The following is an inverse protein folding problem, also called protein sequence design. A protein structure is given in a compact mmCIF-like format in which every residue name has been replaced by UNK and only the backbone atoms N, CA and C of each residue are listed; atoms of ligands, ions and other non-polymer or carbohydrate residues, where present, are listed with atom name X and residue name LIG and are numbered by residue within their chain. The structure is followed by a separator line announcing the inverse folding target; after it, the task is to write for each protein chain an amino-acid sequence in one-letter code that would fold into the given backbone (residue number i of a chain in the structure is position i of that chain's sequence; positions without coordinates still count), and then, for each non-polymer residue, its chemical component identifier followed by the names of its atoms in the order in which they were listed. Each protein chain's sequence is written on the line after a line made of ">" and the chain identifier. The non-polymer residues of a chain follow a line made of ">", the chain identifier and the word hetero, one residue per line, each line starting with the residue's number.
data_IF_556962951209
#
_entry.id   IF_556962951209
#
_cell.length_a   1.000
_cell.length_b   1.000
_cell.length_c   1.000
_cell.angle_alpha   90.00
_cell.angle_beta   90.00
_cell.angle_gamma   90.00
#
_symmetry.space_group_name_H-M   'P 1'
#
loop_
_entity.id
_entity.type
_entity.pdbx_description
1 polymer ?
#
# COMPACT_ATOMS: atom_id res chain seq x y z
N UNK A 1 -40.40 2.97 -18.11
CA UNK A 1 -39.74 3.27 -18.67
C UNK A 1 -38.64 4.03 -17.99
N UNK A 2 -37.20 3.89 -18.36
CA UNK A 2 -35.86 4.99 -17.46
C UNK A 2 -36.30 6.26 -17.73
N UNK A 3 -36.19 7.07 -17.43
CA UNK A 3 -36.41 8.87 -17.31
C UNK A 3 -35.30 9.13 -18.08
N UNK A 4 -35.16 9.90 -19.40
CA UNK A 4 -33.73 10.24 -19.76
C UNK A 4 -33.40 11.34 -18.40
N UNK A 5 -31.90 11.69 -18.47
CA UNK A 5 -31.27 12.65 -17.68
C UNK A 5 -31.61 14.03 -18.32
N UNK A 6 -31.91 15.13 -17.72
CA UNK A 6 -31.72 16.72 -18.00
C UNK A 6 -30.37 16.45 -18.91
N UNK A 7 -30.50 17.69 -19.57
CA UNK A 7 -29.03 18.33 -20.79
C UNK A 7 -28.12 18.92 -19.56
N UNK A 8 -28.22 19.68 -18.21
CA UNK A 8 -27.55 20.22 -17.77
C UNK A 8 -26.76 18.99 -17.09
N UNK A 9 -27.30 18.19 -16.16
CA UNK A 9 -27.18 16.55 -15.64
C UNK A 9 -25.92 15.98 -16.30
N UNK A 10 -26.26 15.84 -17.74
CA UNK A 10 -25.50 15.19 -18.93
C UNK A 10 -23.28 15.93 -19.13
N UNK A 11 -24.06 16.94 -19.21
CA UNK A 11 -22.92 18.37 -19.33
C UNK A 11 -22.25 17.90 -17.43
N UNK A 12 -22.35 18.02 -16.49
CA UNK A 12 -22.19 17.60 -15.36
C UNK A 12 -21.11 16.41 -15.62
N UNK A 13 -21.61 15.28 -15.86
CA UNK A 13 -21.34 14.26 -15.66
C UNK A 13 -20.26 14.26 -16.83
N UNK A 14 -19.96 14.84 -17.67
CA UNK A 14 -18.99 14.35 -18.23
C UNK A 14 -17.69 15.45 -18.12
N UNK A 15 -18.26 16.43 -17.47
CA UNK A 15 -16.97 17.50 -16.66
C UNK A 15 -16.59 16.72 -15.10
N UNK A 16 -17.45 16.19 -14.65
CA UNK A 16 -17.19 15.19 -13.43
C UNK A 16 -17.24 13.76 -13.74
N UNK A 17 -17.00 13.25 -14.46
CA UNK A 17 -17.21 11.40 -14.67
C UNK A 17 -17.23 10.88 -12.95
N UNK A 18 -17.93 10.03 -12.86
CA UNK A 18 -18.06 9.44 -11.50
C UNK A 18 -17.33 7.79 -12.19
N UNK A 19 -16.16 7.65 -13.14
CA UNK A 19 -15.26 6.86 -13.14
C UNK A 19 -14.22 7.39 -12.90
N UNK A 20 -13.79 6.22 -11.64
CA UNK A 20 -12.56 6.76 -11.30
C UNK A 20 -11.40 6.58 -12.32
N UNK A 21 -10.37 7.33 -12.38
CA UNK A 21 -9.71 7.10 -13.36
C UNK A 21 -8.71 6.01 -13.06
N UNK A 22 -7.91 5.56 -14.65
CA UNK A 22 -7.43 3.80 -14.08
C UNK A 22 -6.16 3.90 -13.25
N UNK A 23 -5.92 3.29 -12.26
CA UNK A 23 -4.64 3.36 -11.50
C UNK A 23 -3.47 3.43 -12.06
N UNK A 24 -3.51 2.52 -13.46
CA UNK A 24 -2.41 2.95 -14.20
C UNK A 24 -2.05 4.35 -14.88
N UNK A 25 -2.73 4.97 -14.80
CA UNK A 25 -3.10 6.65 -15.52
C UNK A 25 -2.62 7.25 -14.48
N UNK A 26 -2.55 7.07 -13.32
CA UNK A 26 -2.12 7.73 -12.21
C UNK A 26 -0.77 7.86 -12.06
N UNK A 27 -0.20 9.24 -11.73
CA UNK A 27 1.37 9.51 -12.30
C UNK A 27 1.74 8.29 -10.63
N UNK A 28 2.58 7.33 -11.56
CA UNK A 28 3.22 6.46 -10.07
C UNK A 28 4.04 7.46 -9.37
N UNK A 29 3.64 7.44 -8.20
CA UNK A 29 4.56 8.17 -7.11
C UNK A 29 6.01 7.82 -7.05
N UNK A 30 6.69 8.78 -6.80
CA UNK A 30 8.08 8.87 -6.86
C UNK A 30 8.54 7.51 -5.99
N UNK A 31 9.84 6.93 -6.22
CA UNK A 31 10.49 5.66 -5.31
C UNK A 31 10.29 6.62 -4.11
N UNK A 32 9.56 5.77 -3.06
CA UNK A 32 10.16 6.33 -1.64
C UNK A 32 11.49 6.53 -1.04
N UNK A 33 11.76 7.66 -0.51
CA UNK A 33 13.27 7.00 0.00
C UNK A 33 12.84 5.99 1.28
N UNK A 34 14.10 4.69 0.98
CA UNK A 34 14.23 3.80 1.64
C UNK A 34 13.85 3.87 3.31
N UNK A 35 14.39 5.07 4.10
CA UNK A 35 14.02 5.52 5.50
C UNK A 35 12.46 5.66 5.46
N UNK A 36 11.35 6.26 4.49
CA UNK A 36 10.16 6.46 4.42
C UNK A 36 10.02 5.51 4.64
N UNK A 37 10.31 4.70 3.43
CA UNK A 37 9.68 3.39 2.98
C UNK A 37 9.59 2.26 4.10
N UNK A 38 10.51 2.48 5.12
CA UNK A 38 10.97 1.90 6.49
C UNK A 38 9.47 2.21 7.33
N UNK A 39 9.67 3.50 7.69
CA UNK A 39 9.12 3.87 8.32
C UNK A 39 7.54 3.72 8.39
N UNK A 40 6.97 3.72 6.91
CA UNK A 40 5.76 3.32 6.80
C UNK A 40 5.11 1.80 7.05
N UNK A 41 6.18 1.24 6.87
CA UNK A 41 6.46 -0.52 7.59
C UNK A 41 5.92 -0.02 8.76
N UNK A 42 6.85 0.44 9.40
CA UNK A 42 6.75 -0.03 11.11
C UNK A 42 5.31 0.68 11.58
N UNK A 43 4.59 1.70 10.85
CA UNK A 43 4.18 1.94 11.27
C UNK A 43 2.50 1.60 10.91
N UNK A 44 2.31 1.00 9.80
CA UNK A 44 1.83 -0.10 9.53
C UNK A 44 1.23 -1.43 10.03
N UNK A 45 2.59 -1.57 10.85
CA UNK A 45 3.08 -2.80 11.89
C UNK A 45 2.31 -2.59 13.23
N UNK A 46 2.38 -1.66 13.84
CA UNK A 46 1.83 -0.62 14.66
C UNK A 46 0.23 -0.43 14.84
N UNK A 47 -0.04 -0.01 13.67
CA UNK A 47 -1.63 -0.04 13.14
C UNK A 47 -2.48 -1.52 13.29
N UNK A 48 -1.83 -2.99 12.99
CA UNK A 48 -2.23 -4.04 12.46
C UNK A 48 -2.65 -3.69 11.01
N UNK A 49 -2.09 -3.54 10.27
CA UNK A 49 -2.63 -2.92 8.75
C UNK A 49 -1.15 -3.93 7.72
N UNK A 50 -1.95 -4.90 7.19
CA UNK A 50 -1.20 -5.59 6.13
C UNK A 50 -0.13 -5.30 5.46
N UNK A 51 0.70 -5.58 5.03
CA UNK A 51 1.83 -4.84 4.41
C UNK A 51 1.65 -4.97 2.47
N UNK A 52 1.83 -4.33 1.83
CA UNK A 52 1.78 -4.79 0.52
C UNK A 52 2.76 -5.14 0.07
N UNK A 53 2.90 -6.08 -1.28
CA UNK A 53 3.58 -7.04 -2.13
C UNK A 53 5.28 -6.52 -1.63
N UNK A 54 4.78 -4.86 -2.22
CA UNK A 54 5.80 -3.92 -2.25
C UNK A 54 6.46 -3.71 -1.11
N UNK A 55 6.18 -3.50 -0.27
CA UNK A 55 6.68 -3.53 1.27
C UNK A 55 7.77 -4.74 1.45
N UNK A 56 7.40 -5.94 0.95
CA UNK A 56 8.14 -6.92 1.49
C UNK A 56 8.77 -6.74 0.31
N UNK A 57 8.79 -6.50 -0.48
CA UNK A 57 9.70 -6.50 -1.63
C UNK A 57 11.34 -5.79 -1.42
N UNK A 58 10.56 -4.44 -0.73
CA UNK A 58 11.14 -3.99 -0.48
C UNK A 58 12.36 -4.02 1.00
N UNK A 59 11.82 -4.79 1.61
CA UNK A 59 12.32 -4.97 2.81
C UNK A 59 13.73 -6.22 2.36
N UNK A 60 13.24 -7.49 1.68
CA UNK A 60 14.25 -8.35 0.60
C UNK A 60 14.91 -7.66 0.04
N UNK A 61 14.82 -6.52 -0.62
CA UNK A 61 16.07 -5.95 -1.22
C UNK A 61 17.11 -5.32 -0.88
N UNK A 62 16.32 -4.83 0.97
CA UNK A 62 17.14 -3.58 1.33
C UNK A 62 17.13 -4.40 3.07
N UNK A 63 18.02 -5.40 2.82
CA UNK A 63 17.91 -6.30 4.44
C UNK A 63 18.87 -5.45 5.39
N UNK A 64 19.38 -4.20 5.44
CA UNK A 64 19.43 -3.30 6.26
C UNK A 64 18.62 -2.69 7.05
N UNK A 65 17.91 -2.57 6.46
CA UNK A 65 15.94 -1.66 6.57
C UNK A 65 15.50 -2.42 7.22
N UNK A 66 15.35 -4.05 7.15
CA UNK A 66 14.60 -5.11 7.73
C UNK A 66 15.31 -5.43 9.04
N UNK A 67 16.16 -5.41 9.46
CA UNK A 67 17.29 -5.53 10.36
C UNK A 67 17.02 -4.62 11.83
N UNK A 68 17.30 -3.28 10.88
CA UNK A 68 17.03 -1.60 11.65
C UNK A 68 15.03 -2.40 12.16
N UNK A 69 14.41 -2.65 11.45
CA UNK A 69 12.80 -2.99 12.03
C UNK A 69 12.62 -4.11 12.90
N UNK A 70 13.23 -4.73 12.60
CA UNK A 70 13.52 -6.09 14.22
C UNK A 70 14.13 -5.35 15.30
N UNK A 71 14.96 -4.65 15.07
CA UNK A 71 15.90 -4.25 16.44
C UNK A 71 14.59 -3.14 17.00
N UNK A 72 13.84 -2.64 16.39
CA UNK A 72 13.17 -1.00 16.47
C UNK A 72 11.86 -1.26 16.44
N UNK A 73 10.87 -2.24 16.49
CA UNK A 73 10.02 -2.84 16.48
C UNK A 73 9.47 -3.25 18.48
N UNK A 74 8.44 -2.72 18.34
CA UNK A 74 8.10 -3.49 19.68
C UNK A 74 7.83 -4.84 19.98
N UNK A 75 8.38 -5.64 20.56
CA UNK A 75 8.11 -6.77 21.08
C UNK A 75 7.00 -7.80 20.50
N UNK A 76 5.84 -7.08 21.04
CA UNK A 76 4.13 -7.48 20.43
C UNK A 76 4.31 -7.48 18.93
N UNK A 77 4.93 -6.51 17.97
CA UNK A 77 4.85 -6.24 16.63
C UNK A 77 6.00 -7.82 16.12
N UNK A 78 7.03 -7.84 16.85
CA UNK A 78 7.88 -8.62 16.01
C UNK A 78 7.48 -10.13 15.95
N UNK A 79 6.58 -10.66 16.61
CA UNK A 79 5.23 -12.05 16.28
C UNK A 79 4.87 -11.55 15.10
N UNK A 80 4.17 -10.77 14.83
CA UNK A 80 3.56 -10.24 13.41
C UNK A 80 4.36 -10.24 12.13
N UNK A 81 5.71 -9.02 12.59
CA UNK A 81 6.86 -9.85 11.14
C UNK A 81 7.45 -10.55 11.00
N UNK A 82 7.43 -11.47 11.99
CA UNK A 82 8.25 -12.42 11.49
C UNK A 82 7.30 -13.62 11.48
N UNK A 83 5.93 -13.20 11.33
CA UNK A 83 5.22 -14.32 10.97
C UNK A 83 4.80 -13.72 9.10
N UNK A 84 4.93 -12.35 9.29
CA UNK A 84 4.60 -11.86 7.74
C UNK A 84 5.64 -12.00 7.01
N UNK A 85 7.33 -12.53 7.62
CA UNK A 85 8.38 -12.50 6.61
C UNK A 85 8.40 -13.80 6.24
N UNK A 86 7.41 -15.02 7.41
CA UNK A 86 7.63 -16.62 7.28
C UNK A 86 6.13 -17.28 6.41
N UNK A 87 5.38 -16.26 6.32
CA UNK A 87 3.93 -16.55 5.52
C UNK A 87 4.52 -17.24 4.08
N UNK A 88 4.86 -16.17 3.53
CA UNK A 88 5.32 -16.69 1.77
C UNK A 88 6.31 -16.95 1.35
N UNK A 89 7.46 -18.30 2.32
CA UNK A 89 7.85 -19.12 2.11
C UNK A 89 7.19 -20.82 1.90
N UNK A 90 6.00 -20.62 1.83
CA UNK A 90 4.59 -21.52 1.69
C UNK A 90 3.93 -21.26 0.35
N UNK A 91 3.67 -20.19 -0.51
CA UNK A 91 2.93 -20.58 -1.30
C UNK A 91 4.12 -21.54 -2.43
N UNK A 92 4.34 -22.58 -2.35
CA UNK A 92 4.74 -23.27 -3.98
C UNK A 92 3.49 -24.25 -4.45
#
# INVERSE_FOLDING_TARGET
>A
MPQALPPEVQTKLKEYPFTRPSTQDMPKMPPLDPVARRQSIRTKLRSDMSLSNNDVEFLREHPEEAKWLKDHIETRFGLKFESLANSRDGQA
#
